data_IF_086019463282
#
_entry.id   IF_086019463282
#
_cell.length_a   1.000
_cell.length_b   1.000
_cell.length_c   1.000
_cell.angle_alpha   90.00
_cell.angle_beta   90.00
_cell.angle_gamma   90.00
#
_symmetry.space_group_name_H-M   'P 1'
#
loop_
_entity.id
_entity.type
_entity.pdbx_description
1 polymer ?
#
# COMPACT_ATOMS: atom_id res chain seq x y z
N UNK A 1 -14.78 -3.94 77.13
CA UNK A 1 -14.17 -2.93 76.31
C UNK A 1 -13.91 -4.03 74.93
N UNK A 2 -14.77 -3.85 74.25
CA UNK A 2 -14.38 -4.49 73.00
C UNK A 2 -14.33 -3.48 71.85
N UNK A 3 -13.01 -3.56 70.79
CA UNK A 3 -12.71 -2.86 69.77
C UNK A 3 -13.52 -3.46 69.01
N UNK A 4 -14.29 -2.23 68.41
CA UNK A 4 -14.55 -2.49 66.71
C UNK A 4 -13.74 -1.77 65.93
N UNK A 5 -13.09 -3.30 65.19
CA UNK A 5 -12.30 -2.44 64.15
C UNK A 5 -13.17 -2.36 62.65
N UNK A 6 -13.15 -0.95 62.38
CA UNK A 6 -14.03 -0.66 60.88
C UNK A 6 -12.65 -1.09 59.82
N UNK A 7 -13.30 -2.08 59.13
CA UNK A 7 -12.59 -2.22 57.74
C UNK A 7 -13.03 -1.15 57.10
N UNK A 8 -11.82 -0.17 56.45
CA UNK A 8 -12.43 0.44 55.69
C UNK A 8 -11.85 0.15 54.59
N UNK A 9 -12.72 -0.90 53.08
CA UNK A 9 -12.83 -0.90 51.94
C UNK A 9 -12.53 0.18 51.04
N UNK A 10 -11.19 0.49 50.72
CA UNK A 10 -10.85 1.33 49.45
C UNK A 10 -11.33 0.74 48.78
N UNK A 11 -12.75 1.15 48.14
CA UNK A 11 -12.75 0.59 46.61
C UNK A 11 -11.94 1.68 45.70
N UNK A 12 -10.85 0.74 45.35
CA UNK A 12 -9.78 1.51 44.04
C UNK A 12 -11.07 1.23 42.63
N UNK A 13 -11.79 2.24 42.25
CA UNK A 13 -12.27 2.38 41.13
C UNK A 13 -11.15 2.30 40.01
N UNK A 14 -10.87 1.12 39.77
CA UNK A 14 -10.26 0.38 38.46
C UNK A 14 -10.52 1.47 37.03
N UNK A 15 -10.28 2.17 36.84
CA UNK A 15 -10.58 3.22 35.52
C UNK A 15 -9.94 2.57 34.27
N UNK A 16 -10.84 1.35 33.84
CA UNK A 16 -11.04 0.79 32.61
C UNK A 16 -10.43 1.57 31.51
N UNK A 17 -9.54 1.24 30.36
CA UNK A 17 -10.05 2.06 29.33
C UNK A 17 -10.87 0.97 28.67
N UNK A 18 -12.27 1.65 28.13
CA UNK A 18 -12.68 0.50 27.11
C UNK A 18 -12.29 1.42 25.58
N UNK A 19 -12.21 -0.03 24.90
CA UNK A 19 -12.16 0.30 23.71
C UNK A 19 -13.15 -0.69 22.50
N UNK A 20 -13.76 0.43 21.60
CA UNK A 20 -14.42 0.19 20.34
C UNK A 20 -13.69 -0.30 19.52
N UNK A 21 -13.99 -1.23 18.59
CA UNK A 21 -13.75 -1.24 17.02
C UNK A 21 -15.15 -1.17 16.80
N UNK A 22 -15.16 0.28 15.79
CA UNK A 22 -16.50 0.26 14.78
C UNK A 22 -16.36 0.13 13.26
N UNK A 23 -17.36 0.79 12.56
CA UNK A 23 -17.27 0.86 10.93
C UNK A 23 -17.75 1.92 10.87
N UNK A 24 -16.62 2.63 9.75
CA UNK A 24 -16.69 4.00 8.67
C UNK A 24 -18.41 3.77 8.39
N UNK A 25 -18.98 4.31 8.63
CA UNK A 25 -20.27 4.39 7.76
C UNK A 25 -20.00 5.14 6.09
N UNK A 26 -21.43 4.48 5.36
CA UNK A 26 -20.97 5.12 3.86
C UNK A 26 -21.84 6.62 4.24
N UNK A 27 -21.30 7.41 3.08
CA UNK A 27 -21.51 8.55 2.99
C UNK A 27 -21.31 9.54 3.95
N UNK A 28 -20.62 9.08 4.53
CA UNK A 28 -20.06 10.36 5.97
C UNK A 28 -18.28 10.77 5.53
N UNK A 29 -18.27 11.87 5.30
CA UNK A 29 -16.60 12.18 4.91
C UNK A 29 -16.05 12.73 6.51
N UNK A 30 -14.58 12.84 6.45
CA UNK A 30 -14.18 13.03 7.46
C UNK A 30 -14.32 13.93 8.19
N UNK A 31 -15.12 14.92 7.77
CA UNK A 31 -15.17 16.30 8.55
C UNK A 31 -16.49 15.79 8.85
N UNK A 32 -17.52 15.45 8.41
CA UNK A 32 -18.78 15.44 9.11
C UNK A 32 -18.79 14.46 10.11
N UNK A 33 -18.06 13.24 10.27
CA UNK A 33 -17.06 12.37 11.50
C UNK A 33 -16.68 12.88 12.76
N UNK A 34 -15.90 14.36 12.20
CA UNK A 34 -15.76 15.03 13.24
C UNK A 34 -16.41 15.74 14.26
N UNK A 35 -17.76 15.80 13.21
CA UNK A 35 -18.40 16.46 13.92
C UNK A 35 -19.23 15.73 14.81
N UNK A 36 -19.28 14.83 14.48
CA UNK A 36 -20.35 13.69 14.97
C UNK A 36 -19.64 13.16 16.21
N UNK A 37 -18.14 13.34 16.41
CA UNK A 37 -17.51 12.68 17.53
C UNK A 37 -17.45 14.36 18.54
N UNK A 38 -18.42 14.92 17.78
CA UNK A 38 -17.84 16.65 19.22
C UNK A 38 -16.02 16.86 18.85
N UNK A 39 -15.53 16.60 18.00
CA UNK A 39 -14.34 17.27 17.59
C UNK A 39 -14.26 18.33 16.77
N UNK A 40 -13.34 19.06 17.49
CA UNK A 40 -13.10 20.57 16.34
C UNK A 40 -12.67 20.20 14.95
N UNK A 41 -13.38 20.65 13.60
CA UNK A 41 -13.06 20.53 12.69
C UNK A 41 -11.82 21.05 12.10
N UNK A 42 -11.53 21.92 12.85
CA UNK A 42 -9.96 22.66 12.64
C UNK A 42 -8.64 21.97 12.36
N UNK A 43 -8.86 20.79 13.37
CA UNK A 43 -7.57 19.99 13.34
C UNK A 43 -7.48 19.00 11.87
N UNK A 44 -8.67 19.40 11.03
CA UNK A 44 -8.50 18.73 9.87
C UNK A 44 -8.24 19.83 8.76
N UNK A 45 -8.77 21.25 9.05
CA UNK A 45 -8.46 22.13 8.53
C UNK A 45 -6.93 22.87 8.26
N UNK A 46 -6.08 22.51 9.69
CA UNK A 46 -4.71 22.46 9.39
C UNK A 46 -3.65 21.44 9.10
N UNK A 47 -4.82 20.43 8.34
CA UNK A 47 -3.45 19.38 7.49
C UNK A 47 -3.59 19.73 6.32
N UNK A 48 -1.76 19.21 6.04
CA UNK A 48 -1.56 19.53 4.56
C UNK A 48 -2.34 18.79 3.84
N UNK A 49 -2.19 19.07 2.31
CA UNK A 49 -3.27 19.21 1.05
C UNK A 49 -3.45 17.18 1.08
N UNK A 50 -1.60 16.72 0.56
CA UNK A 50 -1.61 15.14 0.89
C UNK A 50 -2.31 14.94 2.00
N UNK A 51 -2.70 15.34 3.77
CA UNK A 51 -3.25 14.01 4.61
C UNK A 51 -4.42 14.18 4.58
N UNK A 52 -5.09 15.82 3.87
CA UNK A 52 -6.79 15.57 3.67
C UNK A 52 -6.86 15.21 2.65
N UNK A 53 -6.04 14.50 1.49
CA UNK A 53 -6.64 13.81 0.39
C UNK A 53 -6.44 11.95 1.03
N UNK A 54 -5.20 12.05 1.82
CA UNK A 54 -5.43 10.92 3.07
C UNK A 54 -6.98 10.79 3.48
N UNK A 55 -7.31 11.36 3.85
CA UNK A 55 -8.39 11.51 4.97
C UNK A 55 -10.29 10.91 3.73
N UNK A 56 -9.86 11.38 2.71
CA UNK A 56 -10.56 11.55 1.80
C UNK A 56 -10.58 10.08 1.27
N UNK A 57 -9.69 8.96 1.47
CA UNK A 57 -9.08 7.83 0.77
C UNK A 57 -10.18 6.72 1.91
N UNK A 58 -10.52 7.43 3.08
CA UNK A 58 -11.72 5.98 4.00
C UNK A 58 -12.85 5.82 3.11
N UNK A 59 -13.07 4.35 3.30
CA UNK A 59 -14.06 4.04 3.06
C UNK A 59 -15.46 3.48 3.66
N UNK A 60 -16.38 3.39 3.45
CA UNK A 60 -17.42 2.63 3.69
C UNK A 60 -17.32 1.18 4.30
N UNK A 61 -17.38 0.81 5.01
CA UNK A 61 -17.31 -0.69 6.36
C UNK A 61 -15.95 -0.63 6.39
N UNK A 62 -15.17 0.39 6.98
CA UNK A 62 -13.79 0.26 6.94
C UNK A 62 -13.31 0.67 8.53
N UNK A 63 -13.10 -0.44 9.21
CA UNK A 63 -12.69 -0.74 10.65
C UNK A 63 -11.98 0.26 11.00
N UNK A 64 -12.77 0.94 12.24
CA UNK A 64 -11.65 1.67 12.97
C UNK A 64 -11.18 1.81 14.60
N UNK A 65 -10.58 1.82 15.49
CA UNK A 65 -10.67 1.68 16.51
C UNK A 65 -11.00 3.07 17.77
N UNK A 66 -11.59 3.08 18.71
CA UNK A 66 -11.84 4.56 19.22
C UNK A 66 -11.85 3.80 20.67
N UNK A 67 -10.64 4.46 21.45
CA UNK A 67 -10.73 4.53 23.06
C UNK A 67 -11.22 5.34 24.17
N UNK A 68 -11.94 4.79 25.13
CA UNK A 68 -12.74 5.71 26.14
C UNK A 68 -11.97 5.76 27.34
N UNK A 69 -12.09 7.11 27.87
CA UNK A 69 -11.50 7.44 29.55
C UNK A 69 -12.85 7.85 30.38
N UNK A 70 -13.45 7.60 30.75
CA UNK A 70 -14.32 7.91 31.77
C UNK A 70 -15.30 8.56 31.08
N UNK A 71 -16.24 7.80 29.87
CA UNK A 71 -17.14 8.43 28.82
C UNK A 71 -16.27 9.33 27.89
N UNK A 72 -15.16 9.59 27.64
CA UNK A 72 -14.88 10.47 26.60
C UNK A 72 -13.87 10.15 25.77
N UNK A 73 -13.98 10.17 24.83
CA UNK A 73 -12.86 9.34 23.57
C UNK A 73 -11.50 10.19 23.76
N UNK A 74 -10.25 9.47 23.96
CA UNK A 74 -9.15 9.56 24.24
C UNK A 74 -8.34 9.52 23.11
N UNK A 75 -8.63 8.00 22.44
CA UNK A 75 -7.80 7.99 21.45
C UNK A 75 -9.21 7.98 20.21
N UNK A 76 -8.80 8.01 18.76
CA UNK A 76 -9.02 7.41 17.26
C UNK A 76 -8.32 6.61 16.40
N UNK A 77 -7.99 5.95 16.28
CA UNK A 77 -7.11 5.09 15.20
C UNK A 77 -8.18 4.29 13.84
N UNK A 78 -7.61 5.38 12.76
CA UNK A 78 -8.47 5.07 11.75
C UNK A 78 -7.62 4.79 10.39
N UNK A 79 -7.31 3.26 10.36
CA UNK A 79 -6.55 2.70 9.01
C UNK A 79 -6.53 3.25 7.79
N UNK A 80 -5.85 4.20 6.92
CA UNK A 80 -5.81 4.78 5.48
C UNK A 80 -5.42 3.32 4.24
N UNK A 81 -4.18 2.87 5.23
CA UNK A 81 -3.32 1.51 4.59
C UNK A 81 -3.22 0.39 5.20
N UNK A 82 -2.87 -0.22 4.25
CA UNK A 82 -1.92 -1.39 5.09
C UNK A 82 -0.66 -1.16 6.11
N UNK A 83 0.21 0.28 5.99
CA UNK A 83 1.02 0.47 6.71
C UNK A 83 0.98 1.97 7.46
N UNK A 84 -0.24 2.88 7.27
CA UNK A 84 -0.59 4.18 8.12
C UNK A 84 -1.97 4.22 8.28
N UNK A 85 -2.02 4.76 9.36
CA UNK A 85 -3.56 5.38 10.16
C UNK A 85 -3.44 6.57 10.50
N UNK A 86 -4.57 7.05 10.20
CA UNK A 86 -4.51 8.43 11.26
C UNK A 86 -5.02 8.46 12.70
N UNK A 87 -4.24 8.94 13.73
CA UNK A 87 -4.18 9.13 14.87
C UNK A 87 -4.93 10.46 15.43
N UNK A 88 -5.93 10.09 16.31
CA UNK A 88 -6.75 11.72 17.05
C UNK A 88 -6.61 11.59 18.33
N UNK A 89 -6.54 12.27 19.17
CA UNK A 89 -5.88 11.92 20.69
C UNK A 89 -5.88 13.05 21.25
N UNK A 90 -6.67 13.42 22.52
CA UNK A 90 -7.06 13.76 23.51
C UNK A 90 -5.61 14.53 24.36
N UNK A 91 -5.48 15.81 24.05
CA UNK A 91 -4.43 16.30 24.97
C UNK A 91 -5.07 17.44 25.82
N UNK A 92 -5.67 17.09 27.06
CA UNK A 92 -6.11 18.17 28.03
C UNK A 92 -6.98 19.34 27.55
N UNK A 93 -8.39 18.20 27.06
CA UNK A 93 -9.40 18.64 26.14
C UNK A 93 -9.10 19.52 24.86
N UNK A 94 -7.83 19.59 24.47
CA UNK A 94 -7.80 19.60 22.86
C UNK A 94 -7.63 18.25 22.26
N UNK A 95 -7.89 18.18 20.53
CA UNK A 95 -7.82 17.15 20.05
C UNK A 95 -6.99 17.12 19.18
N UNK A 96 -5.76 16.58 18.47
CA UNK A 96 -4.83 16.31 17.75
C UNK A 96 -4.76 15.46 17.34
N UNK A 97 -4.06 16.12 15.79
CA UNK A 97 -4.56 15.13 14.54
C UNK A 97 -3.33 14.79 14.02
N UNK A 98 -2.50 13.09 13.75
CA UNK A 98 -1.32 13.03 13.24
C UNK A 98 -1.49 11.71 12.25
N UNK A 99 -0.62 11.35 11.42
CA UNK A 99 -0.55 10.08 10.29
C UNK A 99 0.87 9.14 11.13
N UNK A 100 0.25 7.95 11.41
CA UNK A 100 1.08 7.39 12.50
C UNK A 100 1.15 5.45 11.52
N UNK A 101 2.53 5.33 11.48
CA UNK A 101 2.76 3.99 11.29
C UNK A 101 1.39 3.15 11.53
N UNK A 102 1.38 2.05 11.13
CA UNK A 102 0.74 0.77 11.92
C UNK A 102 1.84 -0.71 12.19
N UNK A 103 1.60 -0.62 13.31
CA UNK A 103 2.59 -1.69 13.64
C UNK A 103 2.42 -3.24 13.27
N UNK A 104 2.79 -4.07 12.91
CA UNK A 104 3.01 -5.65 12.12
C UNK A 104 3.97 -6.63 12.46
N UNK A 105 4.43 -7.44 12.33
CA UNK A 105 5.51 -8.39 12.62
C UNK A 105 5.51 -8.81 10.82
N UNK A 106 6.59 -9.62 10.29
CA UNK A 106 6.33 -10.07 8.67
C UNK A 106 6.81 -11.35 8.54
N UNK A 107 6.76 -12.13 7.70
CA UNK A 107 7.48 -13.12 7.66
C UNK A 107 7.53 -13.76 6.65
N UNK A 108 8.54 -14.35 6.19
CA UNK A 108 9.16 -14.85 4.67
C UNK A 108 8.34 -16.44 4.69
N UNK A 109 7.74 -16.93 3.82
CA UNK A 109 7.47 -18.26 3.38
C UNK A 109 7.22 -18.55 2.29
N UNK A 110 7.28 -20.47 1.43
CA UNK A 110 7.54 -20.85 0.70
C UNK A 110 6.31 -21.80 0.66
N UNK A 111 5.30 -21.99 0.08
CA UNK A 111 4.72 -22.65 -0.08
C UNK A 111 4.82 -23.54 -1.50
N UNK A 112 4.80 -24.77 -1.09
CA UNK A 112 5.19 -25.86 -2.17
C UNK A 112 3.63 -26.53 -2.17
N UNK A 113 2.93 -26.78 -2.66
CA UNK A 113 1.59 -27.65 -2.85
C UNK A 113 1.10 -27.88 -4.28
N UNK A 114 0.70 -29.33 -4.15
CA UNK A 114 0.22 -30.52 -5.29
C UNK A 114 -1.67 -29.46 -5.59
N UNK A 115 -1.68 -29.68 -7.22
CA UNK A 115 -2.68 -28.92 -7.66
C UNK A 115 -3.75 -29.88 -7.41
N UNK A 116 -4.89 -30.10 -6.96
CA UNK A 116 -5.99 -31.27 -6.43
C UNK A 116 -7.28 -30.42 -7.48
N UNK A 117 -7.42 -29.05 -7.66
CA UNK A 117 -8.53 -28.96 -7.48
C UNK A 117 -8.40 -27.01 -8.82
N UNK A 118 -7.32 -26.49 -8.38
CA UNK A 118 -7.38 -24.83 -8.70
C UNK A 118 -6.18 -24.34 -7.93
N UNK A 119 -5.81 -23.74 -8.24
CA UNK A 119 -4.49 -22.66 -7.39
C UNK A 119 -5.61 -21.94 -6.54
N UNK A 120 -6.17 -21.45 -6.50
CA UNK A 120 -6.76 -20.74 -5.84
C UNK A 120 -7.91 -21.23 -4.78
N UNK A 121 -8.41 -22.74 -5.15
CA UNK A 121 -8.78 -23.53 -3.90
C UNK A 121 -8.17 -23.59 -3.11
N UNK A 122 -6.70 -24.67 -3.89
CA UNK A 122 -5.99 -25.15 -3.17
C UNK A 122 -4.52 -24.66 -2.16
N UNK A 123 -4.50 -23.46 -2.71
CA UNK A 123 -3.57 -22.40 -1.72
C UNK A 123 -4.76 -21.90 -0.42
N UNK A 124 -6.04 -21.45 -0.63
CA UNK A 124 -6.72 -21.53 0.45
C UNK A 124 -7.13 -22.41 1.30
N UNK A 125 -7.18 -24.14 0.76
CA UNK A 125 -7.48 -25.13 1.78
C UNK A 125 -5.71 -25.12 2.46
N UNK A 126 -4.85 -24.88 2.19
CA UNK A 126 -3.34 -25.47 2.45
C UNK A 126 -3.30 -24.17 3.68
N UNK A 127 -3.49 -23.03 3.34
CA UNK A 127 -3.16 -21.79 3.75
C UNK A 127 -4.24 -20.58 4.73
N UNK A 128 -5.49 -21.30 4.70
CA UNK A 128 -5.95 -20.30 5.38
C UNK A 128 -6.61 -19.12 4.80
N UNK A 129 -5.51 -19.00 3.68
CA UNK A 129 -5.26 -17.02 3.40
C UNK A 129 -6.14 -16.76 1.71
N UNK A 130 -7.19 -16.92 1.65
CA UNK A 130 -8.10 -15.86 0.58
C UNK A 130 -6.96 -14.86 -0.04
N UNK A 131 -6.58 -14.00 0.78
CA UNK A 131 -5.63 -12.96 0.39
C UNK A 131 -4.41 -13.37 -0.24
N UNK A 132 -3.75 -14.18 -0.05
CA UNK A 132 -2.15 -14.99 -0.92
C UNK A 132 -3.12 -15.20 -2.18
N UNK A 133 -4.25 -16.28 -2.04
CA UNK A 133 -5.48 -17.02 -3.50
C UNK A 133 -5.41 -15.48 -4.26
N UNK A 134 -6.01 -14.80 -3.76
CA UNK A 134 -6.11 -13.64 -4.66
C UNK A 134 -5.35 -12.62 -5.32
N UNK A 135 -4.27 -12.87 -4.62
CA UNK A 135 -2.79 -12.20 -5.08
C UNK A 135 -2.48 -12.46 -6.22
N UNK A 136 -2.08 -14.47 -6.02
CA UNK A 136 -1.51 -15.03 -6.59
C UNK A 136 -2.85 -15.42 -8.56
N UNK A 137 -3.44 -15.80 -8.35
CA UNK A 137 -4.65 -15.65 -9.24
C UNK A 137 -4.77 -14.26 -10.22
N UNK A 138 -4.59 -13.21 -9.79
CA UNK A 138 -4.76 -11.57 -9.80
C UNK A 138 -3.24 -11.48 -10.93
N UNK A 139 -2.34 -11.53 -10.50
CA UNK A 139 -1.19 -11.57 -11.18
C UNK A 139 -0.59 -12.60 -12.06
N UNK A 140 -0.63 -13.45 -11.80
CA UNK A 140 -0.64 -14.66 -12.31
C UNK A 140 -1.52 -15.53 -13.39
N UNK A 141 -2.90 -15.14 -13.46
CA UNK A 141 -3.63 -15.75 -14.57
C UNK A 141 -3.88 -15.44 -15.78
N UNK A 142 -2.99 -14.38 -15.97
CA UNK A 142 -2.40 -14.23 -17.43
C UNK A 142 -1.03 -14.35 -17.89
N UNK A 143 -0.05 -14.78 -17.31
CA UNK A 143 0.81 -15.20 -17.48
C UNK A 143 1.27 -17.14 -17.39
N UNK A 144 -0.24 -17.59 -16.80
CA UNK A 144 -0.06 -19.35 -16.68
C UNK A 144 -1.75 -19.57 -17.11
N UNK A 145 -1.61 -20.87 -18.28
CA UNK A 145 -2.89 -21.34 -18.18
C UNK A 145 -3.62 -22.50 -17.14
N UNK A 146 -3.94 -21.59 -16.66
CA UNK A 146 -4.72 -22.39 -15.24
C UNK A 146 -6.08 -23.70 -16.14
N UNK A 147 -6.41 -23.81 -17.05
CA UNK A 147 -7.21 -24.46 -17.48
C UNK A 147 -6.02 -26.02 -17.83
N UNK A 148 -4.59 -25.82 -18.40
CA UNK A 148 -3.81 -26.43 -18.71
C UNK A 148 -3.55 -27.17 -17.89
N UNK A 149 -3.59 -27.19 -16.09
CA UNK A 149 -3.15 -27.60 -15.41
C UNK A 149 -3.15 -29.03 -14.95
N UNK A 150 -2.48 -30.13 -14.42
CA UNK A 150 -3.32 -31.22 -14.13
C UNK A 150 -3.36 -31.55 -12.71
N UNK A 151 -3.52 -32.37 -12.17
CA UNK A 151 -3.80 -33.02 -10.61
C UNK A 151 -1.87 -33.63 -10.80
N UNK A 152 -1.48 -33.29 -9.59
CA UNK A 152 0.01 -33.38 -8.88
C UNK A 152 1.19 -32.39 -9.68
N UNK A 153 0.56 -31.32 -11.05
CA UNK A 153 1.12 -30.28 -10.95
C UNK A 153 2.07 -29.37 -9.46
N UNK A 154 2.67 -29.00 -9.89
CA UNK A 154 2.91 -28.34 -8.16
C UNK A 154 3.24 -26.88 -8.26
N UNK A 155 2.14 -26.54 -7.39
CA UNK A 155 2.55 -25.16 -7.14
C UNK A 155 3.45 -24.51 -6.22
N UNK A 156 3.96 -23.83 -6.72
CA UNK A 156 4.99 -22.96 -6.01
C UNK A 156 5.34 -21.69 -5.79
N UNK A 157 5.16 -20.96 -4.33
CA UNK A 157 4.97 -19.69 -4.32
C UNK A 157 5.92 -19.02 -2.89
N UNK A 158 6.92 -18.31 -3.06
CA UNK A 158 7.71 -17.78 -2.06
C UNK A 158 7.07 -15.93 -1.77
N UNK A 159 6.43 -15.70 -0.50
CA UNK A 159 5.54 -14.80 -0.37
C UNK A 159 6.68 -14.15 1.04
N UNK A 160 6.46 -13.01 1.09
CA UNK A 160 6.40 -12.27 2.84
C UNK A 160 4.81 -11.50 3.09
N UNK A 161 4.05 -12.79 4.56
CA UNK A 161 2.56 -11.77 5.07
C UNK A 161 3.24 -11.03 5.93
N UNK A 162 2.12 -10.18 6.43
CA UNK A 162 1.83 -9.31 7.50
C UNK A 162 1.48 -10.36 8.16
N UNK A 163 1.85 -9.84 9.90
CA UNK A 163 0.91 -10.37 10.71
C UNK A 163 0.56 -9.50 12.02
N UNK A 164 -0.57 -9.00 12.18
CA UNK A 164 -1.02 -8.29 13.40
C UNK A 164 -1.61 -8.84 14.15
N UNK A 165 -1.38 -9.09 15.76
CA UNK A 165 -2.28 -10.02 16.51
C UNK A 165 -2.51 -10.99 16.37
N UNK A 166 -1.56 -12.13 15.69
CA UNK A 166 -1.38 -13.12 15.57
C UNK A 166 -2.66 -13.72 14.83
N UNK A 167 -3.14 -12.24 13.52
CA UNK A 167 -3.85 -12.43 12.24
C UNK A 167 -2.95 -12.18 11.49
N UNK A 168 -3.46 -12.88 9.45
CA UNK A 168 -2.45 -12.00 8.63
C UNK A 168 -3.61 -10.52 8.48
N UNK A 169 -2.81 -9.48 7.94
CA UNK A 169 -2.68 -8.18 7.70
C UNK A 169 -2.01 -8.47 6.80
N UNK A 170 -3.05 -7.43 6.10
CA UNK A 170 -3.04 -6.93 4.65
C UNK A 170 -2.65 -7.89 3.19
N UNK A 171 -1.85 -6.98 2.36
CA UNK A 171 -1.95 -8.15 1.61
C UNK A 171 -0.66 -8.93 1.46
N UNK A 172 -0.61 -9.81 1.15
CA UNK A 172 0.74 -11.02 0.62
C UNK A 172 1.44 -10.33 0.04
N UNK A 173 2.68 -9.94 -0.23
CA UNK A 173 3.69 -9.92 -1.27
C UNK A 173 4.60 -10.77 -1.71
N UNK A 174 3.57 -11.78 -2.84
CA UNK A 174 4.45 -12.72 -3.80
C UNK A 174 6.22 -12.23 -3.91
N UNK A 175 6.86 -12.60 -3.71
CA UNK A 175 8.39 -12.63 -4.48
C UNK A 175 8.60 -13.84 -5.32
N UNK A 176 8.50 -14.80 -5.72
CA UNK A 176 8.01 -15.67 -6.60
C UNK A 176 6.89 -16.50 -6.77
N UNK A 177 6.51 -16.45 -7.72
CA UNK A 177 5.70 -17.84 -7.89
C UNK A 177 5.35 -18.85 -9.30
N UNK A 178 5.18 -20.19 -9.59
CA UNK A 178 5.31 -20.60 -10.59
C UNK A 178 4.85 -22.13 -10.20
N UNK A 179 4.57 -22.95 -11.24
CA UNK A 179 4.23 -24.02 -11.66
C UNK A 179 5.23 -25.13 -12.13
N UNK A 180 5.59 -26.38 -11.64
CA UNK A 180 6.04 -27.44 -11.82
C UNK A 180 5.71 -28.44 -12.58
N UNK A 181 5.49 -28.77 -13.75
CA UNK A 181 4.68 -30.31 -14.09
C UNK A 181 5.80 -30.99 -14.76
N UNK A 182 5.94 -31.93 -14.20
CA UNK A 182 7.17 -33.24 -14.86
C UNK A 182 8.00 -32.66 -14.72
N UNK A 183 8.90 -32.62 -15.75
CA UNK A 183 10.36 -32.53 -16.49
C UNK A 183 10.10 -30.99 -16.70
N UNK A 184 9.38 -29.89 -16.63
CA UNK A 184 9.32 -28.30 -16.99
C UNK A 184 8.94 -27.58 -15.54
N UNK A 185 9.51 -26.39 -15.96
CA UNK A 185 9.20 -25.40 -14.75
C UNK A 185 9.56 -24.30 -15.23
N UNK A 186 7.96 -23.57 -14.56
CA UNK A 186 7.60 -21.97 -15.41
C UNK A 186 7.75 -21.39 -14.15
N UNK A 187 8.56 -20.31 -13.47
CA UNK A 187 8.51 -19.51 -12.55
C UNK A 187 9.08 -18.29 -12.55
N UNK A 188 8.42 -16.97 -12.08
CA UNK A 188 8.73 -15.62 -12.07
C UNK A 188 8.78 -15.17 -11.09
N UNK A 189 9.54 -14.08 -11.27
CA UNK A 189 10.24 -13.81 -9.66
C UNK A 189 10.39 -12.35 -9.84
N UNK A 190 9.90 -11.50 -8.51
CA UNK A 190 9.77 -9.96 -8.33
C UNK A 190 10.99 -9.45 -7.91
N UNK A 191 11.68 -8.31 -8.87
CA UNK A 191 12.90 -7.60 -8.59
C UNK A 191 12.49 -6.78 -7.38
N UNK A 192 13.39 -6.89 -6.08
CA UNK A 192 13.46 -6.21 -4.99
C UNK A 192 13.47 -5.32 -5.37
N UNK A 193 14.08 -4.34 -6.62
CA UNK A 193 14.47 -3.38 -7.17
C UNK A 193 13.44 -2.42 -7.63
N UNK A 194 12.92 -2.95 -8.18
CA UNK A 194 11.40 -2.29 -8.90
C UNK A 194 10.36 -2.66 -8.71
N UNK A 195 10.15 -3.96 -7.88
CA UNK A 195 8.61 -4.53 -7.95
C UNK A 195 8.44 -5.29 -8.88
N UNK A 196 8.76 -5.21 -10.16
CA UNK A 196 8.05 -5.78 -11.26
C UNK A 196 8.28 -7.68 -11.17
N UNK A 197 7.58 -7.88 -12.32
CA UNK A 197 7.77 -10.13 -12.47
C UNK A 197 8.61 -9.71 -13.34
N UNK A 198 9.43 -10.74 -13.86
CA UNK A 198 10.27 -11.16 -14.73
C UNK A 198 10.38 -12.85 -14.87
N UNK A 199 11.04 -12.97 -15.46
CA UNK A 199 11.70 -14.94 -16.07
C UNK A 199 12.91 -14.70 -15.13
N UNK A 200 13.41 -15.68 -15.28
CA UNK A 200 15.13 -16.02 -14.84
C UNK A 200 15.67 -15.24 -15.36
N UNK A 201 15.53 -15.09 -17.06
CA UNK A 201 16.80 -14.15 -17.37
C UNK A 201 16.49 -13.10 -16.88
N UNK A 202 15.79 -12.48 -16.34
CA UNK A 202 15.32 -11.17 -16.16
C UNK A 202 14.71 -10.54 -17.07
N UNK A 203 13.58 -11.07 -18.25
CA UNK A 203 13.03 -10.31 -19.02
C UNK A 203 11.96 -10.16 -18.42
N UNK A 204 11.14 -8.88 -18.03
CA UNK A 204 10.00 -8.80 -17.81
C UNK A 204 8.63 -9.18 -18.70
N UNK A 205 7.91 -9.90 -17.46
CA UNK A 205 6.74 -10.09 -17.79
C UNK A 205 5.29 -9.39 -17.51
N UNK A 206 5.39 -7.90 -16.56
CA UNK A 206 4.65 -7.42 -16.60
C UNK A 206 3.44 -6.83 -17.92
N UNK A 207 2.49 -6.98 -17.77
CA UNK A 207 1.93 -6.73 -19.11
C UNK A 207 1.49 -5.86 -18.81
N UNK A 208 2.19 -4.50 -20.17
CA UNK A 208 1.70 -3.25 -19.91
C UNK A 208 0.47 -2.38 -20.25
N UNK A 209 0.09 -1.88 -18.51
CA UNK A 209 -1.06 -0.86 -18.77
C UNK A 209 -0.64 0.66 -19.04
N UNK A 210 0.26 1.22 -18.47
CA UNK A 210 0.76 2.41 -18.12
C UNK A 210 2.28 2.54 -18.40
N UNK A 211 2.53 3.93 -19.57
CA UNK A 211 4.13 4.01 -20.04
C UNK A 211 4.04 4.96 -19.56
N UNK A 212 5.86 5.10 -19.39
CA UNK A 212 5.96 6.07 -18.29
C UNK A 212 6.01 7.64 -19.22
N UNK A 213 5.35 8.64 -18.44
CA UNK A 213 5.06 9.82 -18.93
C UNK A 213 5.33 10.82 -19.78
N UNK A 214 7.07 10.80 -19.50
CA UNK A 214 7.75 11.89 -19.76
C UNK A 214 9.00 11.24 -19.87
N UNK A 215 10.24 11.78 -20.82
CA UNK A 215 11.45 11.88 -20.46
C UNK A 215 12.18 12.73 -19.31
N UNK A 216 12.92 11.50 -18.45
CA UNK A 216 13.32 12.63 -17.66
C UNK A 216 14.86 11.93 -17.00
N UNK A 217 15.51 13.20 -16.61
CA UNK A 217 16.85 12.79 -16.19
C UNK A 217 16.86 12.06 -14.65
N UNK A 218 16.13 12.09 -13.72
CA UNK A 218 16.48 11.30 -12.88
C UNK A 218 14.64 11.17 -12.14
N UNK A 219 14.58 10.36 -11.04
CA UNK A 219 13.46 10.40 -10.32
C UNK A 219 13.94 10.85 -8.56
N UNK A 220 13.28 12.09 -8.81
CA UNK A 220 13.42 12.87 -7.26
C UNK A 220 12.64 12.78 -6.22
N UNK A 221 11.83 12.45 -5.91
CA UNK A 221 10.97 11.88 -4.85
C UNK A 221 10.22 10.05 -5.71
N UNK A 222 10.06 9.37 -4.69
CA UNK A 222 9.80 8.16 -5.00
C UNK A 222 7.93 8.05 -4.24
N UNK A 223 6.92 7.19 -4.47
CA UNK A 223 6.14 6.83 -4.23
C UNK A 223 6.11 6.21 -2.77
N UNK A 224 5.34 7.09 -1.16
CA UNK A 224 5.21 6.42 -0.45
C UNK A 224 4.56 6.91 0.47
N UNK A 225 3.25 5.67 1.11
CA UNK A 225 2.85 6.42 2.23
C UNK A 225 3.16 6.96 3.48
N UNK A 226 4.72 6.60 3.73
CA UNK A 226 5.42 6.84 5.03
C UNK A 226 6.93 7.59 5.00
N UNK A 227 6.92 8.92 4.72
CA UNK A 227 7.84 9.28 4.83
C UNK A 227 8.16 10.28 5.86
N UNK A 228 9.14 10.86 7.22
CA UNK A 228 9.45 11.00 7.69
C UNK A 228 9.90 12.25 7.25
N UNK A 229 9.38 14.10 7.61
CA UNK A 229 9.70 14.84 7.55
C UNK A 229 10.48 15.03 8.68
N UNK A 230 11.80 15.46 8.22
CA UNK A 230 12.79 15.51 9.48
C UNK A 230 12.57 17.32 9.87
N UNK A 231 12.75 17.92 9.58
CA UNK A 231 11.81 19.60 10.35
C UNK A 231 10.55 19.40 11.12
N UNK A 232 9.61 18.61 10.18
CA UNK A 232 7.94 19.03 11.14
C UNK A 232 7.80 17.67 12.23
N UNK A 233 8.87 17.21 12.26
CA UNK A 233 9.06 15.83 13.36
C UNK A 233 8.09 14.88 12.89
N UNK A 234 7.25 14.51 11.64
CA UNK A 234 5.96 13.73 11.10
C UNK A 234 5.75 13.30 9.94
N UNK A 235 5.29 11.79 10.08
CA UNK A 235 5.09 11.20 8.75
C UNK A 235 4.43 12.29 7.61
N UNK A 236 4.42 12.22 6.42
CA UNK A 236 3.53 12.62 5.31
C UNK A 236 3.86 11.91 4.27
N UNK A 237 2.67 11.55 3.54
CA UNK A 237 2.55 10.70 2.66
C UNK A 237 3.38 11.46 0.97
N UNK A 238 3.55 10.57 -0.30
CA UNK A 238 3.82 11.66 -1.31
C UNK A 238 3.26 9.83 -2.34
N UNK A 239 1.99 10.58 -2.75
CA UNK A 239 0.85 9.61 -3.20
C UNK A 239 1.27 10.17 -4.99
N UNK A 240 2.89 9.90 -5.10
CA UNK A 240 2.86 10.06 -6.63
C UNK A 240 4.28 9.60 -7.08
N UNK A 241 4.74 9.63 -8.52
CA UNK A 241 6.51 9.78 -8.81
C UNK A 241 6.86 11.16 -9.33
N UNK A 242 7.90 11.75 -8.73
CA UNK A 242 8.43 13.10 -9.20
C UNK A 242 9.60 12.65 -10.19
N UNK A 243 9.14 13.09 -11.19
CA UNK A 243 9.72 12.62 -12.38
C UNK A 243 10.54 14.19 -12.65
N UNK A 244 12.00 14.33 -12.34
CA UNK A 244 12.70 15.64 -12.29
C UNK A 244 13.29 16.19 -13.94
N UNK A 245 12.68 16.57 -14.83
CA UNK A 245 13.00 17.12 -16.24
C UNK A 245 12.92 18.35 -16.64
N UNK A 246 13.56 19.34 -17.34
CA UNK A 246 13.77 20.75 -17.85
C UNK A 246 12.14 20.82 -18.11
N UNK A 247 12.28 22.18 -17.61
CA UNK A 247 10.67 22.74 -18.11
C UNK A 247 10.43 22.97 -19.75
N UNK A 248 9.39 22.74 -19.32
CA UNK A 248 9.05 22.27 -21.19
C UNK A 248 9.08 21.11 -21.65
N UNK A 249 9.39 20.04 -21.23
CA UNK A 249 9.54 19.03 -21.59
C UNK A 249 7.82 17.98 -21.79
N UNK A 250 7.62 17.49 -22.49
CA UNK A 250 6.44 16.97 -22.94
C UNK A 250 5.93 15.91 -22.19
N UNK A 251 5.01 16.38 -21.70
CA UNK A 251 4.14 15.19 -20.96
C UNK A 251 2.85 14.17 -22.37
N UNK A 252 3.41 13.03 -21.71
CA UNK A 252 2.85 12.20 -22.28
C UNK A 252 1.30 11.90 -21.94
N UNK A 253 -0.14 11.49 -22.20
CA UNK A 253 -0.58 10.26 -21.51
C UNK A 253 -0.09 8.80 -21.31
N UNK A 254 0.43 8.30 -19.98
CA UNK A 254 0.72 7.17 -19.48
C UNK A 254 -0.32 5.76 -20.03
N UNK A 255 -1.61 6.10 -20.67
CA UNK A 255 -2.10 5.14 -21.14
C UNK A 255 -3.68 5.46 -21.88
N UNK A 256 -4.64 4.81 -22.26
CA UNK A 256 -5.74 5.36 -23.26
C UNK A 256 -6.51 5.59 -22.24
N UNK A 257 -7.50 7.07 -22.28
CA UNK A 257 -8.56 6.86 -21.43
C UNK A 257 -9.40 8.26 -21.59
N UNK A 258 -10.02 9.02 -20.59
CA UNK A 258 -10.86 10.18 -21.06
C UNK A 258 -10.32 11.17 -19.61
N UNK A 259 -9.89 12.66 -20.13
CA UNK A 259 -9.42 13.50 -19.06
C UNK A 259 -10.69 13.93 -18.71
N UNK A 260 -10.76 13.92 -17.15
CA UNK A 260 -11.89 13.54 -15.92
C UNK A 260 -11.42 15.30 -15.46
N UNK A 261 -10.25 15.60 -15.58
CA UNK A 261 -10.20 16.72 -14.85
C UNK A 261 -8.97 17.80 -15.52
N UNK A 262 -8.97 18.86 -15.75
CA UNK A 262 -7.91 19.52 -16.44
C UNK A 262 -8.03 21.53 -15.81
N UNK A 263 -7.20 21.81 -15.31
CA UNK A 263 -6.77 23.11 -14.59
C UNK A 263 -6.23 23.10 -13.62
N UNK A 264 -6.50 24.34 -12.64
CA UNK A 264 -5.53 24.21 -11.19
C UNK A 264 -6.18 23.51 -10.31
N UNK A 265 -5.00 22.61 -9.61
CA UNK A 265 -5.76 21.59 -8.57
C UNK A 265 -4.98 21.72 -7.28
N UNK A 266 -5.55 23.11 -6.75
CA UNK A 266 -4.47 23.66 -5.08
C UNK A 266 -2.76 23.71 -5.90
N UNK A 267 -2.39 22.60 -4.45
CA UNK A 267 -1.05 22.50 -4.24
C UNK A 267 -0.33 21.60 -5.74
N UNK A 268 -0.84 20.71 -6.31
CA UNK A 268 -0.72 20.18 -8.14
C UNK A 268 -0.54 21.27 -9.08
N UNK A 269 -1.04 22.78 -8.67
CA UNK A 269 -0.50 23.67 -9.65
C UNK A 269 -1.90 22.93 -11.02
N UNK A 270 -1.36 23.55 -12.22
CA UNK A 270 -1.54 22.78 -13.86
C UNK A 270 -2.07 21.74 -13.39
N UNK A 271 -2.59 20.93 -13.11
CA UNK A 271 -2.99 19.82 -13.39
C UNK A 271 -3.89 18.45 -14.76
N UNK A 272 -3.56 17.68 -14.95
CA UNK A 272 -4.45 16.95 -15.99
C UNK A 272 -5.09 15.19 -15.19
N UNK A 273 -6.18 15.26 -15.26
CA UNK A 273 -6.57 14.15 -14.30
C UNK A 273 -7.26 13.38 -15.71
N UNK A 274 -6.52 11.74 -15.65
CA UNK A 274 -7.41 11.18 -17.06
C UNK A 274 -7.71 9.65 -16.01
N UNK A 275 -8.75 9.63 -16.80
CA UNK A 275 -9.48 8.07 -16.23
C UNK A 275 -9.48 7.62 -17.37
N UNK A 276 -9.20 5.71 -16.99
CA UNK A 276 -8.83 4.61 -17.59
C UNK A 276 -9.75 3.51 -17.41
N UNK A 277 -9.36 2.46 -18.11
CA UNK A 277 -10.79 1.08 -17.94
C UNK A 277 -9.75 0.51 -16.71
N UNK A 278 -10.92 0.06 -15.99
CA UNK A 278 -10.95 -0.96 -14.87
C UNK A 278 -10.41 -0.10 -13.57
N UNK A 279 -11.14 1.00 -13.32
CA UNK A 279 -11.18 1.70 -11.92
C UNK A 279 -9.55 2.93 -12.07
N UNK A 280 -8.70 2.69 -12.79
CA UNK A 280 -7.45 3.59 -12.75
C UNK A 280 -8.12 4.75 -13.09
N UNK A 281 -6.74 5.84 -12.21
CA UNK A 281 -7.17 6.93 -12.58
C UNK A 281 -5.67 7.46 -12.65
N UNK A 282 -5.37 8.80 -13.88
CA UNK A 282 -3.67 8.87 -13.64
C UNK A 282 -3.75 10.41 -13.60
N UNK A 283 -2.66 11.19 -12.50
CA UNK A 283 -2.73 12.32 -12.43
C UNK A 283 -1.35 12.83 -12.38
N UNK A 284 -1.23 14.35 -13.08
CA UNK A 284 -0.18 14.80 -13.95
C UNK A 284 -0.37 16.57 -13.79
N UNK A 285 0.68 16.26 -12.23
CA UNK A 285 0.71 17.78 -11.57
C UNK A 285 1.86 18.93 -11.97
N UNK A 286 1.89 19.92 -11.88
CA UNK A 286 3.16 21.07 -11.63
C UNK A 286 3.31 21.17 -13.08
N UNK A 287 2.23 21.15 -14.28
CA UNK A 287 2.28 21.89 -15.63
C UNK A 287 2.60 23.22 -15.68
N UNK A 288 3.34 23.82 -16.75
CA UNK A 288 3.84 24.99 -17.47
C UNK A 288 2.27 25.38 -17.72
N UNK A 289 2.00 24.45 -18.96
CA UNK A 289 0.93 24.64 -19.79
C UNK A 289 0.63 23.16 -20.35
N UNK A 290 -0.79 23.53 -20.65
CA UNK A 290 -1.53 22.35 -21.15
C UNK A 290 -1.08 22.36 -22.64
N UNK A 291 -1.35 21.09 -23.23
CA UNK A 291 -1.41 20.43 -24.68
C UNK A 291 -2.86 21.49 -25.34
N UNK A 292 -2.88 21.91 -26.41
CA UNK A 292 -4.09 22.89 -26.79
C UNK A 292 -4.80 22.03 -27.14
N UNK A 293 -6.00 22.46 -27.83
CA UNK A 293 -7.39 21.35 -27.75
C UNK A 293 -7.48 20.22 -27.33
N UNK A 294 -7.03 19.92 -25.67
CA UNK A 294 -7.17 19.16 -24.84
C UNK A 294 -8.76 19.66 -23.73
N UNK A 295 -9.54 19.33 -23.93
CA UNK A 295 -10.76 19.55 -22.72
C UNK A 295 -11.15 18.59 -21.87
N UNK A 296 -11.58 18.84 -20.74
CA UNK A 296 -12.41 17.73 -19.95
C UNK A 296 -13.42 17.04 -20.79
N UNK A 297 -13.43 15.49 -20.87
CA UNK A 297 -13.99 14.58 -22.05
C UNK A 297 -13.38 14.47 -23.09
N UNK A 298 -12.39 14.82 -23.45
CA UNK A 298 -11.23 14.57 -24.58
C UNK A 298 -11.27 13.24 -24.53
N UNK A 299 -11.20 12.60 -24.83
CA UNK A 299 -10.27 10.67 -25.14
C UNK A 299 -8.72 11.13 -25.47
N UNK A 300 -8.02 10.07 -24.72
CA UNK A 300 -6.67 11.20 -25.56
C UNK A 300 -5.57 9.50 -25.26
N UNK A 301 -5.07 8.61 -25.93
CA UNK A 301 -4.55 7.86 -26.44
C UNK A 301 -3.31 7.75 -25.62
N UNK A 302 -2.37 6.30 -25.56
CA UNK A 302 -1.51 6.22 -24.33
C UNK A 302 -0.23 7.11 -25.38
N UNK A 303 0.55 7.26 -25.26
CA UNK A 303 1.79 8.70 -25.87
C UNK A 303 1.21 9.95 -26.28
N UNK A 304 0.25 10.09 -25.94
CA UNK A 304 -0.73 11.23 -26.67
C UNK A 304 -0.13 12.53 -25.70
N UNK A 305 0.52 13.58 -26.63
CA UNK A 305 0.80 14.92 -25.60
C UNK A 305 -0.06 15.40 -24.69
N UNK A 306 -0.10 15.92 -23.63
CA UNK A 306 -1.00 16.40 -22.68
C UNK A 306 -0.56 17.37 -22.54
N UNK A 307 0.48 17.57 -22.21
CA UNK A 307 1.17 19.45 -21.71
C UNK A 307 2.81 19.36 -21.33
N UNK A 308 2.97 20.02 -20.69
CA UNK A 308 4.53 20.32 -20.36
C UNK A 308 5.02 20.34 -19.06
N UNK A 309 6.03 20.26 -18.44
CA UNK A 309 7.02 20.35 -17.12
C UNK A 309 6.81 21.61 -17.22
N UNK A 310 6.59 22.32 -15.57
CA UNK A 310 6.24 23.47 -15.15
C UNK A 310 7.08 23.55 -13.68
N UNK A 311 6.64 23.87 -12.78
CA UNK A 311 6.63 24.35 -11.32
C UNK A 311 5.66 24.91 -10.86
N UNK A 312 4.49 25.01 -11.60
CA UNK A 312 3.04 25.44 -11.19
C UNK A 312 2.23 24.99 -9.71
N UNK A 313 2.35 25.46 -8.38
CA UNK A 313 1.62 25.20 -7.51
C UNK A 313 3.00 24.77 -6.73
N UNK A 314 2.63 23.84 -5.25
CA UNK A 314 4.04 23.80 -4.44
C UNK A 314 5.06 22.93 -5.11
N UNK A 315 6.29 23.72 -5.53
CA UNK A 315 7.35 22.61 -6.39
C UNK A 315 8.38 23.54 -5.95
N UNK A 316 9.57 22.87 -6.01
CA UNK A 316 10.75 23.37 -5.73
C UNK A 316 11.62 23.59 -6.84
N UNK A 317 11.31 22.62 -7.88
CA UNK A 317 11.64 22.92 -9.11
C UNK A 317 10.92 22.27 -10.27
N UNK A 318 11.55 22.74 -11.70
CA UNK A 318 10.99 21.67 -13.08
C UNK A 318 10.79 20.11 -12.51
N UNK A 319 9.71 19.44 -12.17
CA UNK A 319 9.24 18.20 -12.75
C UNK A 319 8.03 17.72 -12.86
N UNK A 320 7.45 16.43 -13.02
CA UNK A 320 6.11 16.34 -13.22
C UNK A 320 5.78 15.20 -11.90
N UNK A 321 4.95 15.48 -11.18
CA UNK A 321 4.19 14.61 -9.74
C UNK A 321 3.13 14.35 -10.97
N UNK A 322 3.66 12.77 -11.00
CA UNK A 322 2.62 11.63 -11.19
C UNK A 322 2.05 10.96 -10.48
N UNK A 323 0.76 10.93 -10.15
CA UNK A 323 -0.01 9.68 -9.15
C UNK A 323 -1.01 8.72 -9.83
N UNK A 324 -1.19 7.60 -9.52
CA UNK A 324 -1.86 6.60 -9.71
C UNK A 324 -2.67 6.06 -9.13
N UNK A 325 -3.58 5.91 -9.13
CA UNK A 325 -4.99 6.28 -8.39
C UNK A 325 -5.79 4.43 -9.17
N UNK A 326 -6.61 3.67 -8.04
CA UNK A 326 -6.94 2.71 -8.14
C UNK A 326 -8.43 2.20 -7.75
N UNK A 327 -9.19 2.17 -8.27
CA UNK A 327 -10.52 2.37 -7.29
C UNK A 327 -10.45 3.83 -5.89
N UNK A 328 -10.08 4.77 -6.40
CA UNK A 328 -10.02 5.90 -5.66
C UNK A 328 -8.79 5.82 -4.68
N UNK A 329 -8.13 5.07 -4.50
CA UNK A 329 -6.91 4.24 -3.94
C UNK A 329 -5.65 4.82 -4.58
N UNK A 330 -4.73 5.51 -3.81
CA UNK A 330 -3.18 5.68 -4.52
C UNK A 330 -2.60 4.61 -4.34
N UNK A 331 -2.10 4.24 -5.32
CA UNK A 331 -0.99 3.02 -6.00
C UNK A 331 0.22 3.89 -6.27
N UNK A 332 0.88 2.91 -5.97
CA UNK A 332 2.74 2.93 -6.73
C UNK A 332 2.66 2.71 -7.79
N UNK A 333 2.99 4.12 -8.79
CA UNK A 333 2.69 3.89 -10.07
C UNK A 333 3.95 2.70 -10.73
N UNK A 334 4.97 2.41 -10.12
CA UNK A 334 6.14 1.23 -10.56
C UNK A 334 5.23 0.41 -10.91
N UNK A 335 4.42 -0.36 -9.49
CA UNK A 335 3.42 -1.40 -9.96
C UNK A 335 3.33 -1.92 -11.21
N UNK A 336 2.70 -0.96 -11.80
CA UNK A 336 1.90 -0.93 -13.37
C UNK A 336 2.57 -0.22 -14.54
N UNK A 337 3.49 0.63 -13.80
CA UNK A 337 4.35 1.37 -15.55
C UNK A 337 5.41 0.45 -15.84
N UNK A 338 5.38 0.27 -17.05
CA UNK A 338 6.47 0.06 -18.08
C UNK A 338 7.26 1.22 -17.94
N UNK A 339 8.96 0.21 -18.06
CA UNK A 339 9.65 1.18 -18.39
C UNK A 339 10.29 0.60 -19.61
N UNK A 340 11.21 1.67 -20.58
CA UNK A 340 11.48 1.47 -21.59
C UNK A 340 12.86 0.21 -22.16
N UNK A 341 13.61 -0.79 -20.47
CA UNK A 341 13.98 -1.73 -20.65
C UNK A 341 13.09 -2.60 -20.30
N UNK A 342 12.50 -4.04 -21.49
CA UNK A 342 11.81 -5.01 -20.61
C UNK A 342 12.68 -6.48 -20.26
N UNK A 343 14.46 -5.28 -20.40
CA UNK A 343 15.55 -6.70 -20.30
C UNK A 343 16.09 -5.89 -18.87
N UNK A 344 16.43 -7.14 -17.70
CA UNK A 344 17.31 -6.11 -16.69
C UNK A 344 19.12 -6.10 -17.10
N UNK A 345 19.73 -5.37 -16.99
CA UNK A 345 21.28 -4.92 -17.42
C UNK A 345 22.24 -4.98 -16.28
N UNK A 346 23.63 -5.15 -16.49
CA UNK A 346 24.57 -4.77 -15.86
C UNK A 346 24.36 -5.47 -14.44
N UNK A 347 24.84 -4.37 -13.59
CA UNK A 347 24.46 -5.05 -12.09
C UNK A 347 23.38 -5.42 -11.30
N UNK A 348 22.03 -4.79 -11.77
CA UNK A 348 20.63 -5.03 -11.61
C UNK A 348 20.49 -6.79 -12.14
N UNK A 349 20.40 -6.79 -13.63
CA UNK A 349 21.04 -8.13 -13.78
C UNK A 349 21.41 -9.55 -12.92
N UNK A 350 22.74 -8.96 -12.73
CA UNK A 350 23.66 -9.91 -11.99
C UNK A 350 22.73 -10.27 -10.34
N UNK A 351 22.37 -9.20 -9.51
CA UNK A 351 21.93 -9.12 -8.22
C UNK A 351 20.40 -10.03 -8.06
N UNK A 352 19.62 -9.58 -9.55
CA UNK A 352 18.22 -10.22 -9.76
C UNK A 352 18.47 -12.06 -10.13
N UNK A 353 19.93 -12.39 -11.04
CA UNK A 353 20.20 -13.90 -10.77
C UNK A 353 20.72 -14.75 -9.72
N UNK A 354 21.51 -13.63 -8.84
CA UNK A 354 21.79 -14.44 -7.79
C UNK A 354 20.16 -14.63 -6.87
N UNK A 355 19.43 -13.52 -6.76
CA UNK A 355 18.24 -13.98 -5.90
C UNK A 355 16.82 -15.01 -6.95
N UNK A 356 17.31 -15.07 -8.05
CA UNK A 356 16.57 -16.26 -8.42
C UNK A 356 17.06 -17.46 -8.42
N UNK A 357 18.70 -17.65 -8.11
CA UNK A 357 19.11 -18.75 -7.69
C UNK A 357 18.88 -19.16 -6.55
N UNK A 358 18.88 -18.13 -5.80
CA UNK A 358 18.34 -18.24 -4.01
C UNK A 358 17.06 -18.98 -3.88
N UNK A 359 15.90 -17.92 -4.33
CA UNK A 359 14.63 -18.96 -4.86
C UNK A 359 14.57 -20.36 -4.70
N UNK A 360 15.11 -20.31 -6.33
CA UNK A 360 15.10 -21.77 -6.72
C UNK A 360 15.55 -22.94 -5.98
N UNK A 361 16.60 -22.77 -5.50
CA UNK A 361 17.20 -23.49 -4.54
C UNK A 361 16.31 -23.83 -3.09
N UNK A 362 15.61 -22.63 -2.91
CA UNK A 362 14.66 -22.86 -1.69
C UNK A 362 13.37 -23.69 -1.95
N UNK A 363 12.78 -23.59 -3.09
CA UNK A 363 12.16 -24.30 -4.02
C UNK A 363 12.31 -25.80 -3.96
N UNK A 364 13.41 -25.90 -3.87
CA UNK A 364 13.93 -27.59 -4.87
C UNK A 364 14.16 -27.61 -2.82
N UNK A 365 14.60 -27.48 -2.09
CA UNK A 365 14.71 -27.94 -0.42
C UNK A 365 13.51 -27.79 0.16
N UNK A 366 12.28 -26.99 -0.38
CA UNK A 366 11.03 -27.46 0.38
C UNK A 366 10.21 -28.39 -0.20
N UNK A 367 10.72 -28.65 -1.77
CA UNK A 367 10.00 -30.11 -2.46
C UNK A 367 10.71 -31.33 -1.85
N UNK A 368 11.86 -31.43 -1.55
CA UNK A 368 12.71 -32.85 -1.32
C UNK A 368 12.12 -32.83 0.28
N UNK A 369 11.89 -31.86 1.36
CA UNK A 369 11.92 -32.24 2.31
C UNK A 369 10.32 -32.08 2.53
N UNK A 370 9.12 -32.53 1.79
CA UNK A 370 8.00 -31.86 2.07
C UNK A 370 7.22 -31.57 2.78
N UNK A 371 7.88 -29.86 2.91
CA UNK A 371 7.70 -29.26 4.36
C UNK A 371 6.08 -28.51 3.82
N UNK A 372 5.47 -28.70 5.03
CA UNK A 372 3.75 -28.11 5.21
C UNK A 372 4.04 -26.57 5.01
N UNK A 373 2.93 -25.82 4.78
CA UNK A 373 3.08 -24.20 4.76
C UNK A 373 3.09 -23.72 6.37
N UNK A 374 3.60 -22.44 6.60
CA UNK A 374 3.23 -22.32 7.90
C UNK A 374 2.28 -21.70 8.37
N UNK A 375 1.79 -22.40 9.20
CA UNK A 375 0.80 -22.38 10.41
C UNK A 375 0.44 -21.28 11.12
N UNK A 376 -0.16 -20.18 11.41
CA UNK A 376 -0.43 -19.43 12.18
C UNK A 376 -0.51 -19.86 13.65
N UNK A 377 -1.20 -21.28 13.84
CA UNK A 377 -1.92 -21.32 14.68
C UNK A 377 -0.47 -21.66 16.14
N UNK A 378 0.61 -21.84 16.12
CA UNK A 378 1.55 -21.93 16.62
C UNK A 378 2.46 -20.44 17.54
N UNK A 379 1.42 -19.37 16.56
CA UNK A 379 2.06 -18.26 17.12
C UNK A 379 1.26 -17.27 18.13
N UNK A 380 0.80 -18.22 19.68
CA UNK A 380 0.47 -17.05 20.32
C UNK A 380 0.98 -16.21 21.59
N UNK A 381 2.23 -15.92 20.76
CA UNK A 381 3.36 -14.86 20.99
C UNK A 381 4.08 -13.26 20.73
N UNK A 382 2.51 -13.07 20.31
CA UNK A 382 2.39 -11.51 19.50
C UNK A 382 1.25 -11.00 19.94
N UNK A 383 0.51 -11.17 20.90
CA UNK A 383 -0.88 -10.96 21.40
C UNK A 383 -0.91 -9.49 22.28
N UNK A 384 0.73 -9.14 22.43
CA UNK A 384 0.46 -7.79 23.39
C UNK A 384 0.73 -6.54 23.00
N UNK A 385 0.70 -6.06 21.83
CA UNK A 385 0.76 -4.31 20.99
C UNK A 385 0.10 -3.91 20.32
N UNK A 386 -0.78 -3.50 20.70
CA UNK A 386 -1.73 -2.78 19.83
C UNK A 386 -2.27 -0.89 20.67
N UNK A 387 -2.39 -1.19 21.75
CA UNK A 387 -2.45 0.26 22.77
C UNK A 387 -1.73 0.83 23.61
N UNK A 388 -0.45 -0.61 23.61
CA UNK A 388 0.58 0.21 24.59
C UNK A 388 1.75 1.38 24.01
N UNK A 389 1.40 1.83 22.76
CA UNK A 389 1.76 2.89 22.11
C UNK A 389 1.83 4.20 22.83
N UNK A 390 1.12 4.23 24.47
CA UNK A 390 0.99 5.36 25.16
C UNK A 390 2.35 6.32 25.81
N UNK A 391 3.34 5.72 25.62
CA UNK A 391 4.45 6.46 26.48
C UNK A 391 5.21 7.38 25.30
N UNK A 392 5.10 8.69 25.65
CA UNK A 392 5.26 9.53 25.21
C UNK A 392 6.56 10.55 24.22
N UNK A 393 7.67 9.58 24.16
CA UNK A 393 8.74 9.39 24.38
C UNK A 393 9.23 8.66 22.97
N UNK A 394 9.37 7.66 22.94
CA UNK A 394 9.79 6.35 22.24
C UNK A 394 9.20 6.06 20.64
N UNK A 395 9.31 6.68 20.13
CA UNK A 395 9.60 6.59 18.92
C UNK A 395 10.83 6.41 17.89
N UNK A 396 11.51 5.52 18.22
CA UNK A 396 12.84 4.82 18.20
C UNK A 396 12.23 3.70 17.40
N UNK A 397 11.91 3.49 16.63
CA UNK A 397 11.86 2.03 15.89
C UNK A 397 13.50 1.44 15.48
N UNK A 398 14.17 0.77 16.38
CA UNK A 398 15.15 -0.15 15.61
C UNK A 398 14.59 -1.16 14.83
N UNK A 399 14.58 -1.35 13.77
CA UNK A 399 14.56 -2.00 12.98
C UNK A 399 15.64 -2.80 13.02
N UNK A 400 15.62 -4.33 12.96
CA UNK A 400 16.76 -5.54 12.68
C UNK A 400 17.06 -5.25 10.92
#
# INVERSE_FOLDING_TARGET
MKIILAFIILCTIAFSKEIKTLKWQDGISFISFLGQQSISKDIYFNLSKEDKELCSEIKAGQKYKVSYKDGTIEDILIPISEDMQIYIYNTNEEYKIKLIPITYTKFTDVLVIDIETSPYNDIVHFTHNKKLANEFVRNFNKLFNFKALHKKDKLVIKYIQKVKLGNYYGTPTILAAGIIFKKNKKVIYKNPKDGRYYDKNGKSLSSMFFKVPVRYKRISSKFTYKRFHPILHRYRAHLGIDYAAPRGTIIKAAGDGRIVFRGRKGGYGNTIIIKHKGGYKTLYAHQSKFYPRLKRGSFVRQGQRIGYIGTSGRSTGPHLHFGLYKNGKAINPNSVITYAKDVLTGKTKRNFVNFVKEVDSEFQTTISNNTLPYDLKHKELYSKVDFNITNKSDYTIRIP
#
